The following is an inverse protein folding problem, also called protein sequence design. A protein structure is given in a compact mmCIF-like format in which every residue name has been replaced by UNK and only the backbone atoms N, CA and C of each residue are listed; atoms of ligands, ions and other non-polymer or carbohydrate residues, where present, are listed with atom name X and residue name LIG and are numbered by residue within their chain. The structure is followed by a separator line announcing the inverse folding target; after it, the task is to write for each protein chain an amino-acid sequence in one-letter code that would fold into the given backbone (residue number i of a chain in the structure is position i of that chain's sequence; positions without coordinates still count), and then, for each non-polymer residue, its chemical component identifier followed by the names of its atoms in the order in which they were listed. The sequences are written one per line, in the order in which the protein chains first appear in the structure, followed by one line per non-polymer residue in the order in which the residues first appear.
data_IF_943288900493
#
_entry.id   IF_943288900493
#
_cell.length_a   1.000
_cell.length_b   1.000
_cell.length_c   1.000
_cell.angle_alpha   90.00
_cell.angle_beta   90.00
_cell.angle_gamma   90.00
#
_symmetry.space_group_name_H-M   'P 1'
#
loop_
_entity.id
_entity.type
_entity.pdbx_description
1 polymer ?
#
# COMPACT_ATOMS: atom_id res chain seq x y z
N UNK A 1 0.93 24.57 3.53
CA UNK A 1 0.50 25.47 4.24
C UNK A 1 1.36 25.58 5.18
N UNK A 2 1.49 27.11 5.13
CA UNK A 2 3.00 27.54 6.32
C UNK A 2 3.38 26.91 7.32
N UNK A 3 4.69 26.54 7.75
CA UNK A 3 4.94 25.86 9.07
C UNK A 3 4.50 26.90 10.19
N UNK A 4 4.35 28.24 10.20
CA UNK A 4 3.69 29.43 11.07
C UNK A 4 2.78 29.65 11.36
N UNK A 5 1.86 28.84 10.83
CA UNK A 5 0.72 28.20 11.75
C UNK A 5 0.58 26.95 12.28
N UNK A 6 1.29 25.92 12.34
CA UNK A 6 1.58 24.69 12.76
C UNK A 6 2.10 24.90 14.48
N UNK A 7 3.20 26.17 14.89
CA UNK A 7 3.39 26.36 16.24
C UNK A 7 2.49 26.96 16.60
N UNK A 8 1.63 28.06 15.71
CA UNK A 8 0.76 28.86 16.68
C UNK A 8 -0.67 27.69 16.96
N UNK A 9 -0.84 26.74 16.44
CA UNK A 9 -1.96 25.66 16.07
C UNK A 9 -1.50 24.95 17.10
N UNK A 10 -0.41 24.68 17.63
CA UNK A 10 0.11 23.80 18.87
C UNK A 10 -0.30 24.01 20.11
N UNK A 11 0.00 25.58 19.54
CA UNK A 11 0.03 26.52 21.21
C UNK A 11 -1.84 26.72 21.45
N UNK A 12 -2.25 26.77 20.43
CA UNK A 12 -4.07 26.82 20.89
C UNK A 12 -4.50 25.15 21.56
N UNK A 13 -3.98 24.36 20.98
CA UNK A 13 -4.47 23.00 21.07
C UNK A 13 -4.40 22.86 22.45
N UNK A 14 -3.13 23.18 23.73
CA UNK A 14 -3.02 23.11 24.62
C UNK A 14 -3.14 24.09 25.53
N UNK A 15 -3.92 24.80 24.89
CA UNK A 15 -4.42 26.37 25.90
C UNK A 15 -2.83 27.40 26.43
N UNK A 16 -2.22 27.37 25.66
CA UNK A 16 -1.33 27.92 26.25
C UNK A 16 -1.30 29.42 25.47
N UNK A 17 -0.69 30.34 26.49
CA UNK A 17 -0.22 31.79 25.62
C UNK A 17 0.99 32.17 25.49
N UNK A 18 1.36 33.06 24.63
CA UNK A 18 2.63 32.71 24.13
C UNK A 18 3.75 32.86 25.09
N UNK A 19 3.64 34.04 26.05
CA UNK A 19 4.52 33.67 27.32
C UNK A 19 4.98 32.61 27.72
N UNK A 20 3.66 31.83 27.95
CA UNK A 20 3.82 30.40 28.43
C UNK A 20 4.62 29.27 27.65
N UNK A 21 4.63 29.39 26.39
CA UNK A 21 5.23 28.76 25.65
C UNK A 21 6.60 28.99 25.48
N UNK A 22 6.77 30.47 25.34
CA UNK A 22 8.40 31.37 25.39
C UNK A 22 8.93 30.61 26.50
N UNK A 23 8.57 30.96 28.17
CA UNK A 23 9.21 29.72 29.29
C UNK A 23 9.48 28.28 29.09
N UNK A 24 8.04 27.59 28.68
CA UNK A 24 8.55 26.36 28.13
C UNK A 24 9.69 25.78 27.66
N UNK A 25 9.85 26.61 26.39
CA UNK A 25 10.92 26.34 25.58
C UNK A 25 12.35 27.07 25.76
N UNK A 26 12.47 28.02 26.49
CA UNK A 26 13.43 29.04 27.06
C UNK A 26 13.94 29.93 26.34
N UNK A 27 13.20 30.38 25.55
CA UNK A 27 12.66 31.41 24.52
C UNK A 27 11.85 32.84 24.66
N UNK A 28 12.58 33.44 24.06
CA UNK A 28 11.92 34.64 23.77
C UNK A 28 10.32 34.93 23.25
N UNK A 29 10.02 35.50 24.49
CA UNK A 29 8.65 35.95 23.61
C UNK A 29 8.09 36.53 22.25
N UNK A 30 9.34 37.41 21.75
CA UNK A 30 9.57 38.13 20.41
C UNK A 30 9.65 37.10 19.63
N UNK A 31 10.67 35.90 20.20
CA UNK A 31 11.20 34.42 19.07
C UNK A 31 9.83 34.08 19.05
N UNK A 32 9.13 33.95 19.73
CA UNK A 32 7.49 32.98 19.72
C UNK A 32 6.56 33.65 18.73
N UNK A 33 6.61 35.57 18.89
CA UNK A 33 6.05 35.97 17.90
C UNK A 33 6.49 36.24 16.31
N UNK A 34 7.94 36.29 16.37
CA UNK A 34 8.27 36.16 14.67
C UNK A 34 8.25 34.75 14.35
N UNK A 35 7.88 33.69 14.90
CA UNK A 35 7.83 31.98 14.44
C UNK A 35 6.29 32.11 14.27
N UNK A 36 5.58 32.70 14.64
CA UNK A 36 3.96 32.66 14.43
C UNK A 36 3.96 33.72 13.22
N UNK A 37 4.86 34.91 13.50
CA UNK A 37 4.34 35.62 12.25
C UNK A 37 5.01 35.36 10.75
N UNK A 38 5.97 34.16 10.63
CA UNK A 38 6.49 33.92 9.41
C UNK A 38 7.76 33.95 9.26
N UNK A 39 8.73 34.14 10.52
CA UNK A 39 9.66 33.85 10.57
C UNK A 39 10.55 32.76 10.53
N UNK A 40 11.36 32.07 9.67
CA UNK A 40 12.30 30.62 9.68
C UNK A 40 12.97 30.69 11.05
N UNK A 41 12.50 29.62 12.36
CA UNK A 41 13.67 29.66 12.89
C UNK A 41 14.70 28.77 12.79
N UNK A 42 16.17 28.99 13.49
CA UNK A 42 17.39 28.13 13.51
C UNK A 42 16.49 26.63 14.09
N UNK A 43 17.61 25.57 13.69
CA UNK A 43 17.58 24.20 13.92
C UNK A 43 17.26 23.97 15.65
N UNK A 44 17.88 24.89 16.72
CA UNK A 44 18.29 24.63 17.82
C UNK A 44 16.55 25.34 18.62
N UNK A 45 16.23 26.48 17.92
CA UNK A 45 14.59 26.77 18.26
C UNK A 45 13.70 25.63 17.73
N UNK A 46 13.75 25.53 16.70
CA UNK A 46 12.65 24.05 15.88
C UNK A 46 13.04 22.82 17.24
N UNK A 47 14.23 22.34 17.50
CA UNK A 47 14.44 21.33 18.28
C UNK A 47 13.74 21.99 19.80
N UNK A 48 14.17 22.70 20.51
CA UNK A 48 13.03 23.51 21.97
C UNK A 48 11.54 23.30 21.83
N UNK A 49 11.55 23.57 20.56
CA UNK A 49 9.35 23.58 20.68
C UNK A 49 9.30 21.93 20.25
N UNK A 50 10.33 21.34 19.47
CA UNK A 50 9.44 20.05 19.27
C UNK A 50 9.89 19.44 20.88
N UNK A 51 10.38 19.40 21.14
CA UNK A 51 10.66 19.16 22.53
C UNK A 51 9.26 19.28 23.27
N UNK A 52 9.11 20.50 23.37
CA UNK A 52 7.91 20.68 24.66
C UNK A 52 7.02 20.09 23.75
N UNK A 53 6.43 20.44 22.27
CA UNK A 53 5.36 20.00 21.83
C UNK A 53 5.25 18.58 21.76
N UNK A 54 6.02 17.76 22.11
CA UNK A 54 6.56 16.30 22.38
C UNK A 54 6.22 15.79 20.24
N UNK A 55 6.46 16.71 19.58
CA UNK A 55 5.92 15.95 18.02
C UNK A 55 7.69 16.65 17.17
N UNK A 56 8.18 15.54 16.63
CA UNK A 56 8.83 16.07 15.11
C UNK A 56 9.20 17.21 14.75
N UNK A 57 10.42 17.57 14.33
CA UNK A 57 10.92 18.99 13.74
C UNK A 57 10.49 18.94 12.32
N UNK A 58 9.97 17.84 12.10
CA UNK A 58 9.41 17.77 10.42
C UNK A 58 8.16 18.29 11.02
N UNK A 59 7.06 17.67 11.68
CA UNK A 59 5.89 18.26 11.89
C UNK A 59 6.03 20.03 12.18
N UNK A 60 6.54 20.21 12.77
CA UNK A 60 6.78 21.66 13.13
C UNK A 60 6.63 22.63 11.78
N UNK A 61 7.90 22.41 11.11
CA UNK A 61 8.23 22.92 9.58
C UNK A 61 7.26 22.56 8.53
N UNK A 62 6.26 21.89 8.70
CA UNK A 62 5.11 21.46 7.71
C UNK A 62 5.99 20.60 6.80
N UNK A 63 7.04 20.10 6.94
CA UNK A 63 8.26 19.00 6.12
C UNK A 63 7.64 17.67 6.80
N UNK A 64 6.88 17.25 7.83
CA UNK A 64 5.88 16.29 8.14
C UNK A 64 5.67 15.97 6.89
N UNK A 65 5.70 14.55 6.49
CA UNK A 65 5.31 14.01 5.19
C UNK A 65 3.60 13.59 5.90
N UNK A 66 2.84 14.51 5.48
CA UNK A 66 1.58 14.14 5.47
C UNK A 66 1.42 13.15 4.51
N UNK A 67 1.88 13.11 3.63
CA UNK A 67 2.21 12.25 2.80
C UNK A 67 2.87 10.57 3.38
N UNK A 68 3.11 10.25 4.60
CA UNK A 68 3.74 9.16 5.09
C UNK A 68 3.05 8.02 5.52
N UNK A 69 1.90 8.59 6.01
CA UNK A 69 0.91 7.81 6.78
C UNK A 69 0.11 7.70 5.42
N UNK A 70 -0.53 8.14 4.85
CA UNK A 70 -1.49 8.30 3.83
C UNK A 70 -0.34 7.43 2.50
N UNK A 71 0.58 7.26 2.08
CA UNK A 71 1.75 6.74 1.36
C UNK A 71 1.72 5.06 2.00
N UNK A 72 1.66 4.82 3.59
CA UNK A 72 1.96 3.73 3.99
C UNK A 72 0.77 2.69 3.54
N UNK A 73 -0.62 3.66 4.21
CA UNK A 73 -2.16 3.16 3.45
C UNK A 73 -2.16 2.34 2.46
N UNK A 74 -1.93 3.58 1.70
CA UNK A 74 -1.84 3.44 0.07
C UNK A 74 -1.07 2.21 -0.15
N UNK A 75 -0.03 2.19 0.31
CA UNK A 75 0.82 0.66 0.27
C UNK A 75 0.46 -0.80 0.23
N UNK A 76 0.00 -0.31 1.55
CA UNK A 76 -0.63 -1.83 2.61
C UNK A 76 -1.95 -1.87 1.88
N UNK A 77 -2.82 -1.16 1.19
CA UNK A 77 -3.86 -1.31 0.77
C UNK A 77 -3.20 -1.97 -1.19
N UNK A 78 -2.44 -1.80 -1.49
CA UNK A 78 -1.78 -2.06 -2.89
C UNK A 78 -1.07 -3.33 -2.48
N UNK A 79 -0.30 -3.48 -1.68
CA UNK A 79 -0.04 -5.01 -1.27
C UNK A 79 -0.98 -6.05 -0.68
N UNK A 80 -1.49 -5.56 -0.24
CA UNK A 80 -3.17 -6.56 0.11
C UNK A 80 -3.55 -6.92 -1.19
N UNK A 81 -3.70 -5.81 -2.36
CA UNK A 81 -4.80 -6.32 -3.12
C UNK A 81 -3.38 -7.21 -4.80
N UNK A 82 -2.24 -7.04 -4.58
CA UNK A 82 -1.55 -7.85 -5.07
C UNK A 82 -1.81 -9.65 -4.72
N UNK A 83 -1.70 -9.57 -3.41
CA UNK A 83 -1.77 -10.89 -3.04
C UNK A 83 -3.30 -11.54 -2.93
N UNK A 84 -4.32 -10.56 -3.10
CA UNK A 84 -5.52 -11.13 -3.48
C UNK A 84 -5.93 -11.66 -5.25
N UNK A 85 -5.19 -10.89 -5.94
CA UNK A 85 -4.98 -11.38 -7.58
C UNK A 85 -4.77 -12.67 -7.45
N UNK A 86 -3.63 -12.77 -6.90
CA UNK A 86 -2.76 -14.50 -6.89
C UNK A 86 -3.45 -15.45 -6.01
N UNK A 87 -3.77 -15.25 -4.64
CA UNK A 87 -4.40 -16.41 -4.47
C UNK A 87 -5.85 -17.08 -4.95
N UNK A 88 -6.82 -16.45 -5.65
CA UNK A 88 -7.47 -16.93 -6.49
C UNK A 88 -7.61 -17.73 -7.17
N UNK A 89 -6.12 -17.84 -7.90
CA UNK A 89 -6.08 -18.93 -8.79
C UNK A 89 -4.64 -19.78 -8.09
N UNK A 90 -4.43 -19.91 -7.18
CA UNK A 90 -3.82 -20.93 -6.71
C UNK A 90 -4.47 -21.92 -5.23
N UNK A 91 -6.14 -21.20 -5.45
CA UNK A 91 -7.42 -22.18 -4.51
C UNK A 91 -7.75 -23.54 -5.57
N UNK A 92 -8.20 -22.48 -6.65
CA UNK A 92 -8.26 -23.83 -8.04
C UNK A 92 -7.37 -24.19 -8.44
N UNK A 93 -6.29 -24.23 -8.32
CA UNK A 93 -4.91 -25.01 -9.07
C UNK A 93 -5.22 -26.46 -7.50
N UNK A 94 -4.99 -25.85 -6.74
CA UNK A 94 -4.82 -27.13 -5.41
C UNK A 94 -6.13 -27.94 -5.43
N UNK A 95 -7.11 -27.36 -5.76
CA UNK A 95 -8.05 -27.89 -6.01
C UNK A 95 -8.21 -29.47 -7.06
N UNK A 96 -7.81 -28.64 -8.07
CA UNK A 96 -7.45 -29.89 -9.19
C UNK A 96 -6.57 -30.80 -9.10
N UNK A 97 -5.62 -30.33 -8.71
CA UNK A 97 -4.66 -31.04 -8.14
C UNK A 97 -4.80 -32.50 -7.17
N UNK A 98 -5.42 -32.11 -6.31
CA UNK A 98 -5.92 -33.00 -5.46
C UNK A 98 -6.77 -33.93 -5.81
N UNK A 99 -7.68 -34.01 -6.90
CA UNK A 99 -8.82 -34.76 -7.52
C UNK A 99 -8.09 -35.46 -8.49
N UNK A 100 -6.86 -34.85 -9.06
CA UNK A 100 -6.07 -35.32 -10.04
C UNK A 100 -5.55 -37.05 -9.41
N UNK A 101 -4.27 -36.30 -7.84
CA UNK A 101 -4.13 -37.31 -7.72
C UNK A 101 -4.61 -38.24 -6.82
N UNK A 102 -6.12 -38.37 -6.59
CA UNK A 102 -7.02 -39.31 -5.78
C UNK A 102 -7.40 -40.29 -7.03
N UNK A 103 -7.50 -39.40 -8.34
CA UNK A 103 -8.24 -40.39 -9.26
C UNK A 103 -7.14 -41.31 -9.74
N UNK A 104 -5.83 -40.88 -9.64
CA UNK A 104 -4.58 -41.91 -10.22
C UNK A 104 -4.55 -42.78 -8.86
N UNK A 105 -4.51 -42.49 -7.90
CA UNK A 105 -4.52 -43.69 -6.73
C UNK A 105 -5.62 -44.55 -6.49
N UNK A 106 -6.83 -44.19 -7.69
CA UNK A 106 -8.08 -44.26 -7.50
C UNK A 106 -8.07 -45.48 -8.66
N UNK A 107 -7.26 -45.08 -9.40
CA UNK A 107 -7.21 -45.81 -10.85
C UNK A 107 -6.29 -46.74 -10.94
N UNK A 108 -5.38 -46.60 -9.83
CA UNK A 108 -4.30 -47.89 -9.43
C UNK A 108 -5.05 -48.90 -8.35
N UNK A 109 -5.82 -48.48 -7.39
CA UNK A 109 -6.15 -49.54 -6.94
C UNK A 109 -7.37 -50.42 -7.66
N UNK A 110 -7.94 -49.65 -8.22
CA UNK A 110 -9.55 -50.86 -8.86
C UNK A 110 -9.29 -51.12 -10.24
N UNK A 111 -8.47 -51.13 -10.79
CA UNK A 111 -8.41 -52.44 -12.16
C UNK A 111 -7.26 -52.35 -13.16
N UNK A 112 -6.57 -52.85 -13.44
CA UNK A 112 -5.32 -53.33 -13.98
C UNK A 112 -5.39 -53.26 -15.72
N UNK A 113 -6.99 -54.04 -16.55
CA UNK A 113 -7.50 -53.83 -17.81
C UNK A 113 -8.18 -53.25 -19.31
N UNK A 114 -8.49 -52.08 -18.03
CA UNK A 114 -8.83 -50.96 -19.12
C UNK A 114 -8.73 -49.36 -19.04
N UNK A 115 -7.89 -48.97 -19.89
CA UNK A 115 -7.50 -47.85 -20.63
C UNK A 115 -8.72 -46.53 -20.13
N UNK A 116 -9.66 -46.34 -19.95
CA UNK A 116 -11.12 -45.32 -19.52
C UNK A 116 -10.16 -43.96 -18.98
N UNK A 117 -9.24 -44.30 -17.94
CA UNK A 117 -8.63 -43.45 -16.97
C UNK A 117 -7.79 -42.48 -17.70
N UNK A 118 -7.16 -42.97 -19.05
CA UNK A 118 -6.05 -42.37 -20.01
C UNK A 118 -6.63 -41.88 -20.96
N UNK A 119 -8.17 -41.69 -21.13
CA UNK A 119 -8.88 -40.83 -22.08
C UNK A 119 -9.04 -39.55 -21.28
N UNK A 120 -9.77 -39.98 -20.33
CA UNK A 120 -10.18 -39.06 -18.90
C UNK A 120 -9.02 -37.93 -18.52
N UNK A 121 -7.68 -38.33 -18.16
CA UNK A 121 -6.86 -37.64 -17.98
C UNK A 121 -6.49 -36.93 -19.45
N UNK A 122 -6.49 -37.54 -20.44
CA UNK A 122 -6.64 -36.60 -22.22
C UNK A 122 -7.09 -35.34 -22.18
N UNK A 123 -8.44 -35.64 -21.42
CA UNK A 123 -9.53 -34.75 -21.51
C UNK A 123 -9.07 -33.43 -20.78
N UNK A 124 -8.99 -33.78 -19.66
CA UNK A 124 -8.35 -33.49 -18.04
C UNK A 124 -7.36 -32.34 -18.69
N UNK A 125 -6.15 -32.97 -19.28
CA UNK A 125 -5.35 -32.39 -19.78
C UNK A 125 -5.04 -31.31 -20.63
N UNK A 126 -6.07 -31.40 -21.67
CA UNK A 126 -6.29 -30.72 -23.02
C UNK A 126 -6.86 -29.39 -22.18
N UNK A 127 -7.91 -29.45 -21.37
CA UNK A 127 -8.99 -28.55 -20.56
C UNK A 127 -7.54 -27.42 -19.76
N UNK A 128 -7.03 -27.99 -19.02
CA UNK A 128 -5.27 -27.29 -17.99
C UNK A 128 -4.99 -26.87 -19.14
N UNK A 129 -4.73 -27.62 -20.18
CA UNK A 129 -3.40 -26.88 -21.28
C UNK A 129 -4.33 -25.24 -22.14
N UNK A 130 -5.55 -25.73 -22.51
CA UNK A 130 -6.60 -24.40 -22.94
C UNK A 130 -6.29 -23.28 -21.81
N UNK A 131 -6.97 -24.12 -20.39
CA UNK A 131 -6.61 -22.76 -19.22
C UNK A 131 -5.33 -22.06 -19.09
N UNK A 132 -4.28 -23.17 -19.50
CA UNK A 132 -3.03 -21.90 -19.35
C UNK A 132 -2.57 -20.99 -20.45
N UNK A 133 -2.56 -21.75 -21.82
CA UNK A 133 -3.23 -20.99 -22.60
C UNK A 133 -3.86 -19.79 -23.29
N UNK A 134 -4.92 -19.42 -22.13
CA UNK A 134 -5.88 -18.58 -22.05
C UNK A 134 -5.71 -17.62 -20.96
N UNK A 135 -4.41 -18.01 -19.84
CA UNK A 135 -4.26 -16.95 -18.96
C UNK A 135 -2.93 -16.24 -19.54
N UNK A 136 -1.84 -17.43 -19.90
CA UNK A 136 -0.70 -16.41 -20.36
C UNK A 136 -1.09 -15.77 -21.76
N UNK A 137 -1.97 -15.75 -22.73
CA UNK A 137 -2.14 -15.28 -24.08
C UNK A 137 -2.70 -14.28 -24.19
N UNK A 138 -4.02 -14.70 -23.52
CA UNK A 138 -5.09 -13.21 -23.13
C UNK A 138 -4.65 -12.53 -22.04
N UNK A 139 -4.16 -12.88 -21.03
CA UNK A 139 -4.02 -12.11 -19.83
C UNK A 139 -2.84 -10.63 -20.51
N UNK A 140 -1.88 -11.21 -21.14
CA UNK A 140 -0.85 -10.19 -21.52
C UNK A 140 -1.51 -9.08 -22.88
N UNK A 141 -2.61 -9.72 -23.61
CA UNK A 141 -3.21 -9.23 -24.83
C UNK A 141 -4.19 -7.82 -23.88
N UNK A 142 -4.98 -8.32 -23.30
CA UNK A 142 -5.72 -7.71 -22.07
C UNK A 142 -5.15 -6.60 -21.29
N UNK A 143 -4.03 -6.74 -20.51
CA UNK A 143 -3.56 -5.83 -20.07
C UNK A 143 -2.78 -5.31 -21.02
N UNK A 144 -2.38 -5.18 -22.23
CA UNK A 144 -1.95 -4.47 -23.01
C UNK A 144 -2.63 -3.69 -23.77
N UNK A 145 -3.74 -4.10 -23.95
CA UNK A 145 -5.12 -3.15 -24.35
C UNK A 145 -5.65 -2.04 -23.73
N UNK A 146 -5.80 -2.56 -22.75
CA UNK A 146 -6.18 -1.43 -21.85
C UNK A 146 -5.47 -0.38 -21.39
N UNK A 147 -4.06 -0.44 -21.07
CA UNK A 147 -2.72 0.44 -21.27
C UNK A 147 -2.96 1.31 -22.51
N UNK A 148 -3.34 0.44 -23.86
CA UNK A 148 -3.36 1.34 -25.25
C UNK A 148 -4.45 2.26 -24.56
N UNK A 149 -5.78 1.87 -24.43
CA UNK A 149 -6.98 2.68 -24.25
C UNK A 149 -6.64 4.11 -23.44
N UNK A 150 -5.79 4.03 -22.23
CA UNK A 150 -5.62 4.84 -20.82
C UNK A 150 -4.96 5.97 -21.50
N UNK A 151 -3.97 5.61 -22.35
CA UNK A 151 -2.87 6.69 -23.29
C UNK A 151 -3.71 7.71 -24.03
N UNK A 152 -5.06 7.08 -24.45
CA UNK A 152 -6.08 7.63 -25.64
C UNK A 152 -6.71 8.57 -25.06
N UNK A 153 -7.02 8.15 -24.25
CA UNK A 153 -7.90 9.04 -23.01
C UNK A 153 -7.03 10.44 -22.48
N UNK A 154 -6.09 9.88 -21.79
CA UNK A 154 -5.49 11.64 -21.25
C UNK A 154 -4.77 12.70 -22.33
N UNK A 155 -4.59 11.98 -23.73
CA UNK A 155 -4.00 13.24 -24.56
C UNK A 155 -5.14 13.43 -25.43
N UNK A 156 -6.72 14.00 -24.84
CA UNK A 156 -7.54 14.62 -25.13
C UNK A 156 -8.06 15.73 -24.20
#
# INVERSE_FOLDING_TARGET
MNSSNQVKQLRLQRAWSQEQLAELAGLSVRTIQRIENGDRPGLETLSALAAVFEVNVGEITGDAPAGHEQSLDLRIEEAKARVHQESRFFRSLSTAVVVCVLLVLLNRFTSPGHYWSAWVAGIWGALLLVRGLRLFVFGEWIRNWRQTRLQRLLRK
#
